data_IF_102050097196
#
_entry.id   IF_102050097196
#
_cell.length_a   1.000
_cell.length_b   1.000
_cell.length_c   1.000
_cell.angle_alpha   90.00
_cell.angle_beta   90.00
_cell.angle_gamma   90.00
#
_symmetry.space_group_name_H-M   'P 1'
#
loop_
_entity.id
_entity.type
_entity.pdbx_description
1 polymer ?
#
# COMPACT_ATOMS: atom_id res chain seq x y z
N UNK A 1 -0.41 -4.88 25.58
CA UNK A 1 0.70 -4.47 24.34
C UNK A 1 -0.27 -3.59 23.16
N UNK A 2 0.20 -3.17 22.51
CA UNK A 2 -0.46 -1.98 21.58
C UNK A 2 -0.11 -3.02 20.38
N UNK A 3 -1.45 -3.35 19.56
CA UNK A 3 -1.50 -3.87 18.61
C UNK A 3 -1.17 -3.29 17.29
N UNK A 4 -0.01 -3.27 16.56
CA UNK A 4 -0.24 -2.98 15.61
C UNK A 4 -1.05 -3.41 14.44
N UNK A 5 -2.22 -2.75 14.04
CA UNK A 5 -2.97 -3.43 13.24
C UNK A 5 -2.86 -2.96 11.37
N UNK A 6 -2.34 -1.29 12.23
CA UNK A 6 -2.41 -0.98 10.75
C UNK A 6 -0.37 -0.23 10.10
N UNK A 7 -0.58 -0.33 8.72
CA UNK A 7 1.08 0.05 8.71
C UNK A 7 0.97 0.50 7.43
N UNK A 8 2.59 1.88 6.72
CA UNK A 8 2.32 2.69 5.44
C UNK A 8 2.71 1.39 4.43
N UNK A 9 1.74 1.92 3.28
CA UNK A 9 2.01 0.92 2.83
C UNK A 9 3.61 0.92 1.71
N UNK A 10 3.79 -0.47 1.66
CA UNK A 10 5.35 -0.52 1.50
C UNK A 10 6.05 0.33 -0.32
N UNK A 11 5.04 1.22 -0.43
CA UNK A 11 5.38 1.61 -1.78
C UNK A 11 6.19 3.14 -1.00
N UNK A 12 7.58 3.54 -1.93
CA UNK A 12 8.38 4.64 -1.12
C UNK A 12 7.57 5.77 -1.17
N UNK A 13 6.96 6.28 -2.58
CA UNK A 13 5.95 7.08 -2.76
C UNK A 13 4.56 7.19 -2.30
N UNK A 14 4.01 6.17 -1.76
CA UNK A 14 2.66 5.99 -1.40
C UNK A 14 2.94 6.66 0.19
N UNK A 15 1.47 7.35 0.51
CA UNK A 15 1.26 7.96 1.52
C UNK A 15 0.17 7.11 2.38
N UNK A 16 -0.43 6.28 1.69
CA UNK A 16 -1.27 5.09 2.00
C UNK A 16 -1.11 4.79 3.65
N UNK A 17 -2.01 4.53 4.05
CA UNK A 17 -2.03 3.75 5.68
C UNK A 17 -2.84 3.06 5.30
N UNK A 18 -2.44 1.41 5.29
CA UNK A 18 -3.44 0.09 5.20
C UNK A 18 -3.39 -0.47 6.79
N UNK A 19 -4.81 -1.36 6.79
CA UNK A 19 -5.06 -2.19 7.45
C UNK A 19 -3.85 -3.50 7.13
N UNK A 20 -3.14 -4.40 7.97
CA UNK A 20 -2.48 -5.58 7.69
C UNK A 20 -3.41 -7.04 7.84
N UNK A 21 -4.61 -6.90 8.03
CA UNK A 21 -5.70 -7.28 7.49
C UNK A 21 -6.13 -7.41 6.14
N UNK A 22 -6.29 -6.43 5.46
CA UNK A 22 -6.88 -6.46 4.28
C UNK A 22 -6.33 -5.17 3.43
N UNK A 23 -4.48 -5.25 3.38
CA UNK A 23 -3.75 -4.85 2.86
C UNK A 23 -3.28 -5.99 1.89
N UNK A 24 -3.04 -6.01 0.76
CA UNK A 24 -2.46 -6.58 -0.34
C UNK A 24 -0.76 -7.10 -0.21
N UNK A 25 -0.83 -8.32 0.41
CA UNK A 25 0.40 -9.04 0.85
C UNK A 25 1.43 -9.78 -0.36
N UNK A 26 2.07 -8.49 -0.51
CA UNK A 26 3.01 -9.46 -1.94
C UNK A 26 4.70 -9.66 -1.00
N UNK A 27 5.48 -10.51 -1.46
CA UNK A 27 6.99 -10.55 -1.13
C UNK A 27 7.29 -9.69 0.28
N UNK A 28 5.75 -10.15 1.38
CA UNK A 28 6.10 -9.68 2.52
C UNK A 28 6.03 -8.38 2.70
N UNK A 29 5.67 -7.81 1.64
CA UNK A 29 5.20 -5.84 2.01
C UNK A 29 3.65 -6.25 1.98
N UNK A 30 2.93 -4.87 2.58
CA UNK A 30 1.75 -4.46 2.37
C UNK A 30 1.59 -3.28 1.43
N UNK A 31 0.41 -3.72 0.97
CA UNK A 31 0.04 -2.84 -0.83
C UNK A 31 -1.32 -1.96 -0.03
N UNK A 32 -1.26 -1.27 -0.52
CA UNK A 32 -2.67 -0.73 -0.59
C UNK A 32 -3.55 -0.70 -1.92
N UNK A 33 -3.09 -0.98 -3.04
CA UNK A 33 -3.48 -1.42 -4.31
C UNK A 33 -2.76 -2.02 -4.90
N UNK A 34 -3.10 -3.11 -5.82
CA UNK A 34 -2.43 -3.86 -7.11
C UNK A 34 -1.14 -2.71 -7.74
N UNK A 35 -1.63 -1.80 -7.62
CA UNK A 35 -0.71 -0.84 -8.80
C UNK A 35 0.16 -0.59 -7.86
N UNK A 36 0.46 -0.47 -6.61
CA UNK A 36 1.81 -0.46 -5.42
C UNK A 36 2.13 -1.77 -5.59
N UNK A 37 1.12 -3.05 -5.59
CA UNK A 37 1.46 -4.16 -5.45
C UNK A 37 2.78 -4.64 -6.62
N UNK A 38 2.24 -4.24 -7.95
CA UNK A 38 3.47 -4.41 -9.00
C UNK A 38 4.16 -3.03 -9.33
N UNK A 39 4.32 -2.02 -8.50
CA UNK A 39 5.27 -1.11 -8.67
C UNK A 39 4.53 -0.33 -9.75
N UNK A 40 3.37 0.17 -10.02
CA UNK A 40 3.16 1.30 -11.03
C UNK A 40 3.47 1.24 -12.23
N UNK A 41 3.56 -0.17 -12.39
CA UNK A 41 4.44 -0.34 -14.32
C UNK A 41 2.95 -0.54 -15.36
N UNK A 42 1.59 -0.75 -14.81
CA UNK A 42 0.26 -0.67 -15.00
C UNK A 42 -0.57 0.40 -15.01
N UNK A 43 -0.51 0.86 -13.71
CA UNK A 43 -1.46 1.18 -13.17
C UNK A 43 -0.85 2.71 -12.30
N UNK A 44 -0.86 4.05 -13.27
CA UNK A 44 -0.41 4.96 -12.69
C UNK A 44 -1.05 5.45 -11.05
N UNK A 45 -0.51 5.53 -10.10
CA UNK A 45 -1.44 5.56 -9.04
C UNK A 45 -1.49 4.39 -8.59
N UNK A 46 -1.84 4.81 -6.77
CA UNK A 46 -2.46 3.87 -6.23
C UNK A 46 -4.58 3.64 -6.32
N UNK A 47 -4.75 4.76 -6.86
CA UNK A 47 -6.19 4.95 -7.03
C UNK A 47 -6.53 5.91 -5.87
N UNK A 48 -5.72 6.22 -4.58
CA UNK A 48 -6.33 6.16 -3.86
C UNK A 48 -6.44 8.56 -4.08
N UNK A 49 -7.81 9.18 -3.81
CA UNK A 49 -7.52 10.54 -3.96
C UNK A 49 -6.51 11.23 -2.87
N UNK A 50 -5.47 12.07 -3.37
CA UNK A 50 -4.53 12.60 -2.63
C UNK A 50 -3.34 11.60 -2.39
N UNK A 51 -2.91 10.66 -3.41
CA UNK A 51 -1.83 9.97 -3.01
C UNK A 51 -1.37 9.90 -4.63
N UNK A 52 -0.22 10.76 -4.91
CA UNK A 52 -0.06 10.78 -5.89
C UNK A 52 1.30 9.70 -6.31
N UNK A 53 1.27 8.10 -5.75
CA UNK A 53 2.20 7.59 -6.16
C UNK A 53 2.59 6.81 -7.22
#
# INVERSE_FOLDING_TARGET
MTTVNQMKCACPSCLCVVSLESAILKDDKHYCSDGCAEGHQTIKGCGHNGCGC
#
